data_IF_488615814810
#
_entry.id   IF_488615814810
#
_cell.length_a   1.000
_cell.length_b   1.000
_cell.length_c   1.000
_cell.angle_alpha   90.00
_cell.angle_beta   90.00
_cell.angle_gamma   90.00
#
_symmetry.space_group_name_H-M   'P 1'
#
loop_
_entity.id
_entity.type
_entity.pdbx_description
1 polymer ?
#
# COMPACT_ATOMS: atom_id res chain seq x y z
N UNK A 1 -5.96 -13.10 -2.48
CA UNK A 1 -6.73 -12.24 -0.79
C UNK A 1 -5.75 -11.24 -1.04
N UNK A 2 -6.59 -9.78 -0.88
CA UNK A 2 -6.06 -8.78 -0.29
C UNK A 2 -5.06 -8.51 0.57
N UNK A 3 -4.45 -8.04 1.32
CA UNK A 3 -3.55 -7.68 2.32
C UNK A 3 -3.88 -7.06 3.52
N UNK A 4 -3.91 -7.39 4.86
CA UNK A 4 -4.76 -7.05 6.04
C UNK A 4 -4.80 -5.95 6.17
N UNK A 5 -2.72 -5.69 6.24
CA UNK A 5 -2.53 -4.37 6.16
C UNK A 5 -2.99 -3.07 4.97
N UNK A 6 -2.96 -3.53 3.78
CA UNK A 6 -3.28 -2.51 2.87
C UNK A 6 -4.72 -2.26 3.22
N UNK A 7 -5.41 -3.15 3.72
CA UNK A 7 -7.32 -2.93 3.87
C UNK A 7 -7.70 -1.76 4.92
N UNK A 8 -6.42 -1.69 6.00
CA UNK A 8 -5.78 -0.71 7.33
C UNK A 8 -5.97 0.38 6.40
N UNK A 9 -5.45 0.57 5.28
CA UNK A 9 -5.20 2.25 5.11
C UNK A 9 -6.70 2.90 3.85
N UNK A 10 -7.45 1.83 3.93
CA UNK A 10 -9.26 2.91 3.59
C UNK A 10 -8.94 3.15 2.22
N UNK A 11 -8.15 2.42 1.37
CA UNK A 11 -8.12 3.65 -0.17
C UNK A 11 -8.94 2.54 -0.54
N UNK A 12 -9.71 3.54 -1.60
CA UNK A 12 -10.42 3.38 -2.83
C UNK A 12 -9.63 2.18 -4.03
N UNK A 13 -10.52 1.40 -5.00
CA UNK A 13 -10.20 0.90 -5.75
C UNK A 13 -9.39 1.78 -6.63
N UNK A 14 -10.02 2.95 -7.33
CA UNK A 14 -9.41 3.65 -8.39
C UNK A 14 -8.04 4.65 -7.55
N UNK A 15 -8.00 4.65 -6.44
CA UNK A 15 -6.85 5.21 -5.82
C UNK A 15 -5.39 5.38 -6.90
N UNK A 16 -4.41 6.77 -7.18
CA UNK A 16 -3.15 6.59 -7.70
C UNK A 16 -2.73 5.54 -7.14
N UNK A 17 -1.64 5.06 -7.61
CA UNK A 17 -0.19 4.51 -6.85
C UNK A 17 0.06 5.34 -5.98
N UNK A 18 -0.06 6.84 -6.54
CA UNK A 18 0.81 7.62 -5.24
C UNK A 18 0.09 7.77 -3.93
N UNK A 19 -1.20 7.93 -3.92
CA UNK A 19 -2.13 7.73 -3.28
C UNK A 19 -1.82 6.46 -2.25
N UNK A 20 -1.23 5.74 -2.48
CA UNK A 20 -1.08 4.47 -2.23
C UNK A 20 0.22 4.66 -0.97
N UNK A 21 1.40 4.87 -2.00
CA UNK A 21 2.25 5.28 -1.02
C UNK A 21 2.41 6.44 0.03
N UNK A 22 1.66 7.36 -0.27
CA UNK A 22 0.87 8.31 0.35
C UNK A 22 0.41 7.86 1.95
N UNK A 23 -0.37 7.05 1.58
CA UNK A 23 -1.27 6.55 2.62
C UNK A 23 -0.19 5.26 3.65
N UNK A 24 0.77 4.40 3.05
CA UNK A 24 1.48 4.11 3.81
C UNK A 24 2.51 4.58 3.95
N UNK A 25 3.13 5.70 3.69
CA UNK A 25 3.69 6.77 4.29
C UNK A 25 3.24 6.81 5.71
N UNK A 26 1.73 7.46 5.46
CA UNK A 26 1.65 7.93 6.87
C UNK A 26 1.09 6.37 8.15
N UNK A 27 0.86 5.59 7.30
CA UNK A 27 0.48 4.37 8.70
C UNK A 27 1.85 4.11 9.33
N UNK A 28 3.02 4.51 8.74
CA UNK A 28 4.57 3.99 9.44
C UNK A 28 4.24 5.27 10.01
N UNK A 29 5.47 5.46 12.09
CA UNK A 29 5.30 6.04 12.67
C UNK A 29 6.62 6.96 12.20
N UNK A 30 6.67 8.15 12.80
CA UNK A 30 7.77 8.99 11.98
C UNK A 30 9.10 8.75 12.84
N UNK A 31 9.18 7.77 13.82
CA UNK A 31 10.61 7.61 14.34
C UNK A 31 10.52 6.21 13.14
N UNK A 32 9.89 5.31 13.11
CA UNK A 32 10.38 4.40 12.27
C UNK A 32 10.64 4.91 11.15
N UNK A 33 10.32 6.05 10.24
CA UNK A 33 10.76 6.63 9.11
C UNK A 33 12.28 7.27 8.99
N UNK A 34 12.95 7.69 10.22
CA UNK A 34 13.85 8.44 10.69
C UNK A 34 15.02 7.32 10.30
N UNK A 35 14.53 6.02 11.02
CA UNK A 35 15.75 5.06 11.22
C UNK A 35 16.61 4.50 9.93
N UNK A 36 17.34 5.14 9.72
CA UNK A 36 18.27 4.36 8.47
C UNK A 36 18.10 3.11 8.30
N UNK A 37 18.26 2.22 8.96
CA UNK A 37 18.60 0.50 9.00
C UNK A 37 17.63 0.18 8.68
N UNK A 38 16.29 0.81 8.70
CA UNK A 38 14.64 0.13 8.66
C UNK A 38 14.65 0.28 6.88
N UNK A 39 15.08 1.10 6.45
CA UNK A 39 15.06 2.23 4.98
C UNK A 39 14.82 0.38 3.76
N UNK A 40 15.54 -0.12 3.59
CA UNK A 40 15.23 -1.74 2.72
C UNK A 40 14.11 -2.50 3.14
N UNK A 41 13.49 -2.78 4.64
CA UNK A 41 12.19 -2.94 5.44
C UNK A 41 10.98 -1.92 4.52
N UNK A 42 11.46 -0.20 4.83
CA UNK A 42 10.48 0.31 4.10
C UNK A 42 10.22 0.56 2.66
N UNK A 43 11.26 0.24 1.99
CA UNK A 43 10.50 -0.12 0.54
C UNK A 43 10.11 -1.42 0.51
N UNK A 44 10.36 -2.68 0.85
CA UNK A 44 9.70 -3.72 0.86
C UNK A 44 7.97 -3.92 1.49
N UNK A 45 7.80 -2.72 2.05
CA UNK A 45 6.60 -2.81 2.57
C UNK A 45 5.68 -1.80 1.84
N UNK A 46 6.58 -0.55 0.98
CA UNK A 46 5.76 0.03 -0.21
C UNK A 46 5.62 -0.92 -1.38
N UNK A 47 6.59 -1.70 -1.79
CA UNK A 47 6.02 -2.51 -2.92
C UNK A 47 5.05 -3.53 -2.34
N UNK A 48 4.84 -3.77 -1.56
CA UNK A 48 3.31 -5.02 -0.58
C UNK A 48 2.34 -4.29 -1.03
N UNK A 49 2.65 -2.79 -0.45
CA UNK A 49 1.29 -2.16 -0.45
C UNK A 49 0.68 -2.08 -1.88
N UNK A 50 1.82 -1.48 -2.96
CA UNK A 50 1.23 -1.40 -4.27
C UNK A 50 1.38 -3.01 -5.02
N UNK A 51 1.74 -3.95 -4.76
CA UNK A 51 1.29 -5.22 -5.23
C UNK A 51 -0.54 -5.30 -4.90
N UNK A 52 -0.26 -5.09 -3.34
CA UNK A 52 -1.88 -5.45 -2.91
C UNK A 52 -3.07 -5.03 -3.42
N UNK A 53 -2.92 -3.73 -4.00
CA UNK A 53 -3.61 -2.34 -4.78
C UNK A 53 -3.72 -3.00 -6.24
N UNK A 54 -2.57 -3.33 -6.79
CA UNK A 54 -3.16 -3.88 -8.26
C UNK A 54 -3.48 -5.42 -7.98
N UNK A 55 -3.54 -6.21 -7.02
CA UNK A 55 -4.69 -7.18 -7.02
C UNK A 55 -6.01 -6.63 -6.63
N UNK A 56 -6.37 -5.59 -6.21
CA UNK A 56 -7.33 -5.59 -6.03
C UNK A 56 -8.10 -4.60 -6.85
N UNK A 57 -7.83 -3.67 -7.57
CA UNK A 57 -7.98 -3.21 -8.99
C UNK A 57 -8.08 -4.30 -9.87
N UNK A 58 -7.49 -5.06 -10.51
CA UNK A 58 -7.51 -6.40 -11.16
C UNK A 58 -9.07 -7.16 -10.66
N UNK A 59 -9.09 -7.15 -9.56
CA UNK A 59 -10.03 -8.22 -9.18
C UNK A 59 -11.50 -7.08 -9.29
N UNK A 60 -10.95 -5.73 -8.86
CA UNK A 60 -12.46 -4.99 -8.95
C UNK A 60 -12.80 -4.54 -10.40
N UNK A 61 -12.01 -4.53 -11.33
CA UNK A 61 -11.71 -4.37 -13.14
C UNK A 61 -12.89 -6.25 -13.21
N UNK A 62 -12.44 -7.11 -13.05
CA UNK A 62 -13.26 -8.20 -13.23
C UNK A 62 -14.63 -8.45 -13.16
N UNK A 63 -15.28 -7.37 -12.05
CA UNK A 63 -16.92 -6.94 -11.62
C UNK A 63 -17.27 -5.55 -12.54
N UNK A 64 -16.88 -5.58 -13.77
CA UNK A 64 -17.30 -4.26 -14.33
C UNK A 64 -17.61 -4.92 -16.07
N UNK A 65 -17.34 -6.29 -16.33
CA UNK A 65 -17.73 -6.51 -17.52
C UNK A 65 -18.12 -7.93 -17.49
#
# INVERSE_FOLDING_TARGET
MTDPTYRRLGLPPAASRLAVVRAAVRALHPDTRAVCSLRLARKRFYRQMLCAHAARQAAGDTSTG
#
